data_IF_973789091858
#
_entry.id   IF_973789091858
#
_cell.length_a   1.000
_cell.length_b   1.000
_cell.length_c   1.000
_cell.angle_alpha   90.00
_cell.angle_beta   90.00
_cell.angle_gamma   90.00
#
_symmetry.space_group_name_H-M   'P 1'
#
loop_
_entity.id
_entity.type
_entity.pdbx_description
1 polymer ?
#
# COMPACT_ATOMS: atom_id res chain seq x y z
N UNK A 1 3.12 22.71 -3.33
CA UNK A 1 3.94 21.59 -2.61
C UNK A 1 3.01 21.13 -1.60
N UNK A 2 2.79 19.88 -1.17
CA UNK A 2 2.14 18.88 -0.60
C UNK A 2 2.36 19.36 0.54
N UNK A 3 1.75 20.50 1.80
CA UNK A 3 1.43 20.47 3.40
C UNK A 3 1.33 19.31 3.76
N UNK A 4 0.63 18.28 3.92
CA UNK A 4 0.47 17.05 4.10
C UNK A 4 1.24 16.69 5.13
N UNK A 5 1.02 16.47 6.29
CA UNK A 5 1.75 15.78 7.25
C UNK A 5 2.74 14.65 7.45
N UNK A 6 3.54 13.94 7.74
CA UNK A 6 3.68 13.06 7.80
C UNK A 6 3.01 11.56 8.33
N UNK A 7 2.42 10.65 7.22
CA UNK A 7 1.54 9.56 7.91
C UNK A 7 3.04 8.08 7.58
N UNK A 8 2.94 7.31 8.69
CA UNK A 8 3.80 6.03 8.71
C UNK A 8 3.07 4.62 8.42
N UNK A 9 3.18 3.91 7.88
CA UNK A 9 2.17 2.77 7.85
C UNK A 9 3.58 1.54 8.33
N UNK A 10 3.42 0.08 8.55
CA UNK A 10 4.43 -0.77 8.47
C UNK A 10 3.55 -2.12 7.98
N UNK A 11 3.94 -2.28 6.96
CA UNK A 11 3.65 -4.23 6.33
C UNK A 11 3.95 -4.90 6.92
N UNK A 12 3.13 -5.67 7.65
CA UNK A 12 3.85 -6.44 8.75
C UNK A 12 3.34 -8.29 7.91
N UNK A 13 4.51 -9.34 7.97
CA UNK A 13 4.02 -10.52 7.19
C UNK A 13 3.21 -11.72 7.49
N UNK A 14 3.62 -11.41 9.57
CA UNK A 14 2.49 -12.28 10.10
C UNK A 14 3.25 -12.72 11.34
N UNK A 15 2.77 -14.05 11.58
CA UNK A 15 3.10 -14.47 13.23
C UNK A 15 2.90 -16.09 13.16
N UNK A 16 4.00 -16.48 14.10
CA UNK A 16 3.59 -18.09 14.32
C UNK A 16 2.31 -18.39 15.50
N UNK A 17 1.77 -17.83 15.82
CA UNK A 17 0.86 -17.77 16.81
C UNK A 17 0.23 -16.45 17.03
N UNK A 18 -1.09 -16.64 17.29
CA UNK A 18 -1.73 -15.55 17.34
C UNK A 18 -2.11 -14.75 19.05
N UNK A 19 -0.87 -15.45 19.62
CA UNK A 19 -0.36 -14.34 21.01
C UNK A 19 0.37 -13.21 20.34
N UNK A 20 1.60 -13.61 19.58
CA UNK A 20 2.48 -13.18 18.34
C UNK A 20 2.08 -11.90 17.96
N UNK A 21 1.14 -12.32 17.03
CA UNK A 21 0.35 -11.29 16.25
C UNK A 21 -0.04 -10.59 17.19
N UNK A 22 -0.93 -10.57 17.99
CA UNK A 22 -1.50 -9.61 19.41
C UNK A 22 -0.86 -8.55 19.74
N UNK A 23 0.57 -9.02 20.08
CA UNK A 23 1.68 -8.28 20.57
C UNK A 23 2.61 -7.48 19.57
N UNK A 24 2.46 -8.32 18.13
CA UNK A 24 3.46 -7.52 17.32
C UNK A 24 2.36 -5.64 16.96
N UNK A 25 1.07 -6.68 16.94
CA UNK A 25 -0.24 -4.77 16.51
C UNK A 25 -0.04 -4.15 17.39
N UNK A 26 0.33 -4.63 19.05
CA UNK A 26 0.66 -3.59 20.11
C UNK A 26 1.64 -2.69 20.60
N UNK A 27 2.55 -3.62 19.55
CA UNK A 27 3.75 -3.17 19.31
C UNK A 27 3.71 -2.26 18.49
N UNK A 28 3.55 -1.91 17.13
CA UNK A 28 3.12 -1.27 16.09
C UNK A 28 2.17 0.09 16.37
N UNK A 29 1.54 -0.21 17.30
CA UNK A 29 0.94 1.11 18.15
C UNK A 29 1.77 2.08 19.04
N UNK A 30 2.55 1.08 19.85
CA UNK A 30 3.33 2.09 20.91
C UNK A 30 4.68 2.34 20.00
N UNK A 31 4.95 2.06 19.18
CA UNK A 31 5.99 2.69 18.43
C UNK A 31 5.45 3.96 17.52
N UNK A 32 4.04 4.30 17.83
CA UNK A 32 3.80 5.58 16.79
C UNK A 32 3.20 5.66 15.74
N UNK A 33 3.35 4.49 15.03
CA UNK A 33 2.97 3.90 13.42
C UNK A 33 1.26 4.69 13.30
N UNK A 34 1.24 5.15 12.04
CA UNK A 34 -0.42 5.54 11.99
C UNK A 34 -1.32 4.20 11.32
N UNK A 35 -0.74 3.34 10.47
CA UNK A 35 -1.23 2.01 9.93
C UNK A 35 -0.27 1.18 10.21
N UNK A 36 -1.45 0.02 10.24
CA UNK A 36 -0.67 -1.59 10.36
C UNK A 36 -1.39 -2.00 8.69
N UNK A 37 -0.90 -2.86 8.05
CA UNK A 37 -1.11 -3.09 7.00
C UNK A 37 -0.38 -5.05 6.71
N UNK A 38 -0.81 -5.54 6.02
CA UNK A 38 -0.98 -6.90 5.56
C UNK A 38 -0.84 -6.86 4.06
N UNK A 39 -0.06 -7.91 3.20
CA UNK A 39 -0.41 -8.17 2.01
C UNK A 39 -1.29 -9.45 1.96
N UNK A 40 -1.93 -9.74 0.70
CA UNK A 40 -2.73 -10.40 0.57
C UNK A 40 -1.97 -11.26 -0.30
N UNK A 41 -1.69 -12.60 0.12
CA UNK A 41 -0.61 -13.61 -0.34
C UNK A 41 -0.96 -15.09 0.14
N UNK A 42 -1.01 -16.06 -0.52
CA UNK A 42 -1.26 -17.21 -0.44
C UNK A 42 0.10 -17.92 0.36
N UNK A 43 1.01 -18.22 -0.43
CA UNK A 43 2.20 -18.65 0.33
C UNK A 43 3.02 -18.29 1.43
N UNK A 44 2.26 -17.09 1.82
CA UNK A 44 3.12 -16.65 2.98
C UNK A 44 2.16 -15.06 3.99
N UNK A 45 2.31 -15.55 4.70
CA UNK A 45 1.50 -14.12 5.71
C UNK A 45 0.56 -14.47 6.24
N UNK A 46 -0.60 -13.75 6.83
CA UNK A 46 -1.68 -14.63 7.54
C UNK A 46 -3.01 -14.07 6.69
N UNK A 47 -4.25 -14.89 6.23
CA UNK A 47 -5.23 -14.09 5.31
C UNK A 47 -5.12 -12.92 6.01
N UNK A 48 -5.56 -11.82 5.11
CA UNK A 48 -5.93 -10.61 5.71
C UNK A 48 -6.87 -9.99 6.46
N UNK A 49 -8.29 -10.43 5.67
CA UNK A 49 -9.38 -10.32 6.73
C UNK A 49 -9.42 -10.30 8.42
N UNK A 50 -9.06 -11.55 8.83
CA UNK A 50 -8.76 -12.38 10.03
C UNK A 50 -7.35 -11.86 10.96
N UNK A 51 -6.42 -11.30 10.01
CA UNK A 51 -5.29 -10.59 10.66
C UNK A 51 -5.77 -8.95 11.15
N UNK A 52 -6.22 -8.54 10.24
CA UNK A 52 -6.87 -6.66 10.58
C UNK A 52 -7.79 -6.60 11.18
N UNK A 53 -8.89 -7.47 11.27
CA UNK A 53 -10.00 -8.27 12.50
C UNK A 53 -8.73 -7.88 14.06
N UNK A 54 -8.24 -9.10 13.83
CA UNK A 54 -7.70 -9.41 14.88
C UNK A 54 -6.62 -8.07 15.44
N UNK A 55 -6.08 -7.30 14.85
CA UNK A 55 -5.17 -5.98 15.09
C UNK A 55 -6.02 -5.02 15.36
N UNK A 56 -7.29 -4.81 14.82
CA UNK A 56 -8.17 -3.68 15.01
C UNK A 56 -8.68 -3.75 16.38
N UNK A 57 -9.04 -4.82 16.99
CA UNK A 57 -9.95 -5.46 18.10
C UNK A 57 -8.81 -5.32 19.22
N UNK A 58 -7.35 -5.06 19.12
CA UNK A 58 -5.77 -5.23 19.45
C UNK A 58 -5.65 -3.93 20.19
N UNK A 59 -5.77 -3.27 19.26
CA UNK A 59 -5.27 -1.62 19.36
C UNK A 59 -6.50 -0.92 19.43
N UNK A 60 -6.00 0.34 19.75
CA UNK A 60 -7.22 1.71 20.05
C UNK A 60 -7.37 2.64 19.00
N UNK A 61 -6.35 2.69 18.57
CA UNK A 61 -6.03 3.92 17.46
C UNK A 61 -5.46 4.23 16.10
N UNK A 62 -4.57 2.72 16.03
CA UNK A 62 -4.17 2.14 15.03
C UNK A 62 -4.99 1.91 13.56
N UNK A 63 -4.68 2.48 12.25
CA UNK A 63 -5.42 2.26 11.15
C UNK A 63 -5.10 0.68 10.90
N UNK A 64 -5.67 0.16 10.04
CA UNK A 64 -5.56 -1.14 10.09
C UNK A 64 -5.29 -1.27 8.17
N UNK A 65 -4.95 -1.95 7.30
CA UNK A 65 -5.40 -2.39 5.95
C UNK A 65 -4.72 -3.43 4.99
N UNK A 66 -4.82 -3.54 3.99
CA UNK A 66 -4.29 -4.59 2.95
C UNK A 66 -3.01 -3.46 2.55
N UNK A 67 -1.93 -3.92 2.07
CA UNK A 67 -0.96 -3.22 1.56
C UNK A 67 -0.80 -4.39 0.62
N UNK A 68 -1.19 -4.90 -0.94
CA UNK A 68 -2.85 -4.27 -0.75
C UNK A 68 -3.47 -5.93 -1.05
N UNK A 69 -4.55 -5.61 -1.20
CA UNK A 69 -5.48 -7.00 -1.51
C UNK A 69 -5.72 -7.15 -3.10
N UNK A 70 -5.16 -8.26 -3.42
CA UNK A 70 -5.50 -9.09 -4.62
C UNK A 70 -6.97 -8.88 -5.42
N UNK A 71 -7.11 -8.06 -6.07
CA UNK A 71 -8.33 -7.99 -6.88
C UNK A 71 -9.03 -9.61 -7.33
N UNK A 72 -8.10 -10.12 -8.06
CA UNK A 72 -8.69 -11.40 -8.64
C UNK A 72 -8.74 -12.59 -7.74
N UNK A 73 -8.11 -12.47 -6.54
CA UNK A 73 -8.33 -13.55 -5.62
C UNK A 73 -9.74 -13.47 -4.42
N UNK A 74 -11.00 -12.38 -5.20
CA UNK A 74 -12.35 -12.25 -4.65
C UNK A 74 -12.94 -11.92 -5.32
N UNK A 75 -14.48 -12.04 -5.70
CA UNK A 75 -15.59 -11.00 -6.24
C UNK A 75 -15.75 -9.44 -5.66
N UNK A 76 -15.73 -8.71 -6.04
CA UNK A 76 -15.88 -7.30 -5.82
C UNK A 76 -17.30 -6.98 -4.16
N UNK A 77 -18.26 -7.90 -4.62
CA UNK A 77 -19.06 -7.63 -3.52
C UNK A 77 -18.72 -8.24 -2.20
N UNK A 78 -17.93 -9.66 -2.89
CA UNK A 78 -17.87 -9.91 -1.38
C UNK A 78 -16.04 -8.94 -0.33
N UNK A 79 -15.65 -8.81 -1.38
CA UNK A 79 -14.48 -7.79 -1.16
C UNK A 79 -15.11 -6.23 -0.19
N UNK A 80 -16.17 -6.00 -0.99
CA UNK A 80 -17.02 -4.97 -0.38
C UNK A 80 -17.71 -4.85 1.24
N UNK A 81 -18.18 -5.99 1.28
CA UNK A 81 -19.06 -6.84 2.56
C UNK A 81 -17.63 -7.21 3.43
N UNK A 82 -16.91 -7.54 3.25
CA UNK A 82 -15.92 -7.35 3.89
C UNK A 82 -15.46 -6.45 4.42
N UNK A 83 -14.70 -5.36 3.82
CA UNK A 83 -14.67 -4.07 4.11
C UNK A 83 -15.16 -3.30 4.87
N UNK A 84 -16.88 -3.13 4.66
CA UNK A 84 -17.29 -2.44 5.11
C UNK A 84 -17.98 -2.79 6.67
N UNK A 85 -17.81 -4.40 6.48
CA UNK A 85 -17.89 -5.31 8.23
C UNK A 85 -16.61 -5.03 8.97
N UNK A 86 -15.45 -5.17 8.44
CA UNK A 86 -13.86 -4.58 9.34
C UNK A 86 -13.88 -3.17 9.31
N UNK A 87 -14.39 -2.30 8.37
CA UNK A 87 -14.56 -1.06 9.00
C UNK A 87 -15.71 -0.19 10.02
N UNK A 88 -16.38 -1.11 10.36
CA UNK A 88 -17.13 -1.08 10.73
C UNK A 88 -17.05 -1.50 12.42
N UNK A 89 -16.58 -2.61 12.44
CA UNK A 89 -15.27 -3.64 13.75
C UNK A 89 -14.35 -2.74 13.73
N UNK A 90 -13.73 -1.97 13.26
CA UNK A 90 -12.37 -1.30 13.36
C UNK A 90 -13.23 0.57 14.22
N UNK A 91 -14.43 0.34 14.31
CA UNK A 91 -14.52 2.37 14.12
C UNK A 91 -14.31 3.35 13.23
N UNK A 92 -14.43 2.72 11.93
CA UNK A 92 -13.30 3.72 11.20
C UNK A 92 -12.04 3.61 10.85
N UNK A 93 -11.35 3.00 11.28
CA UNK A 93 -9.98 2.83 11.22
C UNK A 93 -9.72 1.82 9.87
N UNK A 94 -10.25 1.52 9.05
CA UNK A 94 -9.98 1.00 8.14
C UNK A 94 -9.36 1.87 6.87
N UNK A 95 -8.28 1.36 6.18
CA UNK A 95 -7.93 1.68 4.70
C UNK A 95 -7.95 0.55 3.57
N UNK A 96 -8.31 0.45 2.42
CA UNK A 96 -9.00 -0.37 1.50
C UNK A 96 -7.38 -0.41 0.52
N UNK A 97 -6.65 -1.13 0.56
CA UNK A 97 -5.60 -1.00 -0.73
C UNK A 97 -6.22 -2.02 -1.65
N UNK A 98 -6.34 -2.09 -2.86
CA UNK A 98 -6.28 -2.71 -3.40
C UNK A 98 -5.49 -2.89 -5.01
N UNK A 99 -4.71 -4.02 -5.32
CA UNK A 99 -4.12 -4.32 -6.64
C UNK A 99 -4.73 -5.13 -7.69
N UNK A 100 -3.93 -5.32 -8.56
CA UNK A 100 -4.37 -5.90 -9.85
C UNK A 100 -3.66 -7.50 -10.05
N UNK A 101 -3.20 -7.61 -8.56
CA UNK A 101 -2.21 -9.08 -8.44
C UNK A 101 -0.87 -9.07 -9.19
N UNK A 102 0.17 -9.47 -8.85
CA UNK A 102 1.46 -9.27 -9.67
C UNK A 102 2.14 -11.05 -9.58
N UNK A 103 1.99 -11.41 -8.63
CA UNK A 103 3.05 -12.68 -7.71
C UNK A 103 2.49 -14.08 -9.30
N UNK A 104 2.59 -14.13 -10.34
CA UNK A 104 2.57 -15.13 -10.75
C UNK A 104 2.58 -17.16 -10.07
N UNK A 105 3.29 -17.01 -9.45
CA UNK A 105 3.40 -18.48 -9.10
C UNK A 105 2.26 -18.61 -8.22
N UNK A 106 1.48 -17.74 -7.30
CA UNK A 106 0.52 -17.93 -6.34
C UNK A 106 -0.90 -18.36 -7.44
N UNK A 107 -1.00 -17.38 -8.49
CA UNK A 107 -2.04 -17.97 -9.50
C UNK A 107 -1.79 -19.28 -9.80
N UNK A 108 -0.55 -19.72 -10.71
CA UNK A 108 -0.58 -21.09 -10.49
C UNK A 108 -0.54 -22.05 -9.47
N UNK A 109 -0.25 -21.65 -8.84
CA UNK A 109 -0.58 -22.62 -6.87
C UNK A 109 -2.02 -22.88 -6.86
N UNK A 110 -2.76 -21.67 -7.06
CA UNK A 110 -4.25 -21.96 -6.76
C UNK A 110 -5.28 -22.32 -7.73
N UNK A 111 -4.87 -22.11 -9.16
CA UNK A 111 -5.27 -22.42 -10.35
C UNK A 111 -6.48 -21.56 -10.68
N UNK A 112 -6.06 -20.48 -10.19
CA UNK A 112 -6.46 -18.85 -10.55
C UNK A 112 -6.03 -18.42 -11.72
N UNK A 113 -6.69 -17.89 -12.98
CA UNK A 113 -6.12 -17.85 -14.33
C UNK A 113 -5.34 -16.46 -14.50
N UNK A 114 -3.84 -16.61 -14.57
CA UNK A 114 -3.08 -15.34 -14.22
C UNK A 114 -3.37 -14.81 -15.94
N UNK A 115 -4.12 -13.86 -16.03
CA UNK A 115 -4.62 -12.77 -17.30
C UNK A 115 -3.40 -12.32 -17.22
N UNK A 116 -2.96 -11.73 -18.59
CA UNK A 116 -2.19 -10.17 -19.19
C UNK A 116 -2.26 -9.09 -18.16
N UNK A 117 -1.46 -8.77 -17.68
CA UNK A 117 -1.22 -7.03 -16.91
C UNK A 117 -2.03 -6.26 -17.71
N UNK A 118 -2.87 -6.19 -18.78
CA UNK A 118 -3.59 -5.53 -19.01
C UNK A 118 -5.15 -5.59 -18.92
N UNK A 119 -5.22 -7.04 -18.82
CA UNK A 119 -6.92 -7.81 -18.46
C UNK A 119 -6.56 -7.63 -17.08
N UNK A 120 -5.73 -8.13 -16.15
CA UNK A 120 -6.29 -7.68 -14.61
C UNK A 120 -6.03 -6.38 -14.11
N UNK A 121 -5.59 -5.15 -14.88
CA UNK A 121 -6.10 -3.59 -14.27
C UNK A 121 -7.46 -3.24 -15.19
N UNK A 122 -7.94 -3.95 -16.14
CA UNK A 122 -9.32 -3.92 -16.57
C UNK A 122 -10.17 -4.60 -15.75
N UNK A 123 -10.01 -5.58 -14.80
CA UNK A 123 -10.72 -5.75 -14.28
C UNK A 123 -10.90 -5.31 -12.82
N UNK A 124 -9.95 -5.08 -12.55
CA UNK A 124 -9.47 -3.82 -11.13
C UNK A 124 -10.53 -2.57 -11.62
N UNK A 125 -9.93 -1.77 -12.68
CA UNK A 125 -10.90 -1.02 -13.23
C UNK A 125 -12.46 -1.09 -13.35
N UNK A 126 -13.07 -1.89 -13.13
CA UNK A 126 -13.97 -2.22 -12.80
C UNK A 126 -15.07 -2.87 -11.80
N UNK A 127 -13.79 -3.62 -11.22
CA UNK A 127 -14.16 -3.77 -9.63
C UNK A 127 -14.27 -2.21 -8.90
N UNK A 128 -13.39 -1.70 -8.84
CA UNK A 128 -13.38 -0.39 -8.05
C UNK A 128 -14.54 0.80 -8.29
N UNK A 129 -15.12 0.84 -9.18
CA UNK A 129 -16.96 1.74 -9.18
C UNK A 129 -17.15 0.98 -8.34
N UNK A 130 -17.62 -0.52 -8.41
CA UNK A 130 -18.78 -1.25 -7.95
C UNK A 130 -18.34 -1.54 -6.96
N UNK A 131 -16.86 -1.70 -6.13
CA UNK A 131 -16.97 -1.43 -4.48
C UNK A 131 -17.67 -0.15 -3.80
N UNK A 132 -17.45 1.03 -4.52
CA UNK A 132 -17.58 2.26 -4.16
C UNK A 132 -18.88 2.15 -3.93
N UNK A 133 -19.78 1.90 -5.23
CA UNK A 133 -21.14 2.05 -5.31
C UNK A 133 -21.30 1.31 -4.45
N UNK A 134 -21.32 -0.07 -3.91
CA UNK A 134 -22.20 -1.36 -2.88
C UNK A 134 -21.96 -0.57 -1.37
N UNK A 135 -20.74 0.03 -1.15
CA UNK A 135 -20.46 1.15 -0.12
C UNK A 135 -21.61 1.69 0.35
N UNK A 136 -21.89 2.93 -0.90
CA UNK A 136 -22.78 4.11 -0.56
C UNK A 136 -23.84 3.87 -0.91
N UNK A 137 -24.28 2.98 -1.77
CA UNK A 137 -25.73 2.92 -2.87
C UNK A 137 -26.79 1.55 -2.30
N UNK A 138 -27.89 1.67 -2.36
CA UNK A 138 -29.14 1.04 -2.47
C UNK A 138 -29.27 -0.20 -3.69
N UNK A 139 -29.44 -0.82 -3.85
CA UNK A 139 -30.06 -1.93 -5.07
C UNK A 139 -29.39 -1.76 -6.38
N UNK A 140 -27.91 -1.92 -5.87
CA UNK A 140 -26.61 -1.47 -6.94
C UNK A 140 -27.04 -2.92 -8.17
N UNK A 141 -27.57 -2.27 -9.15
CA UNK A 141 -27.13 -3.10 -10.65
C UNK A 141 -26.04 -2.67 -11.48
N UNK A 142 -24.93 -3.60 -11.82
CA UNK A 142 -24.05 -3.30 -12.80
C UNK A 142 -24.02 -4.44 -13.70
N UNK A 143 -23.97 -4.65 -14.91
CA UNK A 143 -23.50 -5.46 -15.55
C UNK A 143 -21.94 -5.06 -17.02
N UNK A 144 -20.94 -5.66 -16.15
CA UNK A 144 -19.95 -5.34 -16.73
C UNK A 144 -19.39 -6.67 -17.74
N UNK A 145 -18.11 -6.53 -18.14
CA UNK A 145 -17.16 -7.42 -18.99
C UNK A 145 -16.90 -8.68 -17.58
N UNK A 146 -16.67 -8.40 -16.54
CA UNK A 146 -15.77 -9.15 -16.03
C UNK A 146 -16.79 -9.27 -14.40
N UNK A 147 -17.24 -8.69 -13.81
CA UNK A 147 -18.40 -8.77 -13.22
C UNK A 147 -19.86 -8.21 -12.88
N UNK A 148 -20.93 -8.29 -12.48
CA UNK A 148 -22.03 -8.70 -12.57
C UNK A 148 -23.15 -8.59 -10.89
N UNK A 149 -23.56 -7.03 -10.62
CA UNK A 149 -24.03 -7.50 -9.41
C UNK A 149 -25.90 -6.92 -10.25
N UNK A 150 -27.29 -7.34 -9.34
CA UNK A 150 -28.34 -7.07 -9.76
C UNK A 150 -29.45 -6.97 -8.29
N UNK A 151 -29.66 -5.71 -7.84
CA UNK A 151 -30.43 -5.43 -7.22
C UNK A 151 -29.62 -5.67 -5.54
N UNK A 152 -28.77 -5.01 -5.83
CA UNK A 152 -27.49 -5.82 -4.26
C UNK A 152 -27.48 -4.62 -3.35
N UNK A 153 -27.80 -4.82 -2.47
CA UNK A 153 -27.65 -3.95 -1.36
C UNK A 153 -26.91 -4.37 -0.26
N UNK A 154 -25.68 -3.71 0.32
CA UNK A 154 -25.07 -4.54 1.67
C UNK A 154 -25.26 -4.02 2.69
N UNK A 155 -25.49 -5.18 4.11
CA UNK A 155 -25.12 -4.42 5.59
C UNK A 155 -24.22 -5.29 6.09
N UNK A 156 -23.34 -4.52 7.01
CA UNK A 156 -23.35 -2.92 7.14
C UNK A 156 -22.77 -2.26 5.73
N UNK A 157 -22.97 -1.09 6.06
CA UNK A 157 -22.23 0.00 5.80
C UNK A 157 -21.14 0.57 6.22
N UNK A 158 -20.18 0.85 5.81
CA UNK A 158 -18.86 1.33 6.37
C UNK A 158 -19.44 2.67 6.98
N UNK A 159 -18.23 2.71 8.01
CA UNK A 159 -19.18 4.44 9.30
C UNK A 159 -18.17 5.25 8.80
N UNK A 160 -17.15 5.07 7.85
CA UNK A 160 -16.39 6.27 7.34
C UNK A 160 -17.37 6.65 6.24
N UNK A 161 -17.27 8.20 5.84
CA UNK A 161 -18.08 8.77 5.08
C UNK A 161 -16.86 9.72 4.41
N UNK A 162 -17.32 9.65 2.88
CA UNK A 162 -18.43 8.38 2.05
C UNK A 162 -17.91 7.36 1.91
N UNK A 163 -16.98 6.46 2.19
CA UNK A 163 -16.39 5.44 2.08
C UNK A 163 -15.53 5.25 3.12
N UNK A 164 -14.32 4.35 3.42
CA UNK A 164 -13.11 3.86 3.41
C UNK A 164 -12.22 4.61 3.11
N UNK A 165 -10.99 5.19 3.28
CA UNK A 165 -9.98 6.06 1.84
C UNK A 165 -9.60 4.46 1.17
N UNK A 166 -9.59 4.64 -0.67
CA UNK A 166 -9.03 3.41 -0.98
C UNK A 166 -7.39 3.90 -1.37
N UNK A 167 -6.42 2.97 -1.12
CA UNK A 167 -5.73 2.93 -1.86
C UNK A 167 -5.08 1.97 -3.13
N UNK A 168 -4.81 2.46 -4.52
CA UNK A 168 -4.46 1.64 -4.98
C UNK A 168 -2.80 1.69 -5.20
N UNK A 169 -1.90 0.61 -5.63
CA UNK A 169 -0.57 0.42 -5.46
C UNK A 169 -0.04 -0.19 -6.87
N UNK A 170 1.32 0.30 -7.63
CA UNK A 170 1.93 -0.08 -8.44
C UNK A 170 2.81 0.62 -9.00
N UNK A 171 3.45 -0.38 -10.25
CA UNK A 171 4.69 0.75 -10.67
C UNK A 171 4.87 0.94 -12.54
N UNK A 172 3.53 0.49 -12.88
CA UNK A 172 3.17 0.27 -14.39
C UNK A 172 2.43 2.07 -14.62
N UNK A 173 2.16 2.74 -16.18
CA UNK A 173 1.88 3.60 -16.17
C UNK A 173 0.45 3.55 -16.26
N UNK A 174 -0.31 2.59 -16.66
CA UNK A 174 -1.55 1.73 -16.59
C UNK A 174 -2.28 2.19 -15.44
N UNK A 175 -1.86 1.35 -13.65
CA UNK A 175 -2.12 1.02 -13.04
C UNK A 175 -2.05 2.51 -12.52
N UNK A 176 -1.13 3.41 -12.16
CA UNK A 176 -1.01 4.48 -11.49
C UNK A 176 -1.65 5.23 -12.69
N UNK A 177 -2.11 5.38 -13.66
CA UNK A 177 -3.13 6.21 -14.15
C UNK A 177 -4.44 5.77 -13.53
N UNK A 178 -4.86 4.64 -13.31
CA UNK A 178 -6.14 4.14 -12.59
C UNK A 178 -5.84 4.61 -11.63
N UNK A 179 -5.24 4.29 -10.74
CA UNK A 179 -5.08 5.05 -9.40
C UNK A 179 -5.24 6.17 -9.22
N UNK A 180 -5.03 7.14 -9.71
CA UNK A 180 -5.06 8.69 -10.41
C UNK A 180 -6.55 8.76 -9.73
N UNK A 181 -7.22 8.03 -10.74
CA UNK A 181 -8.42 8.23 -11.12
C UNK A 181 -9.78 8.39 -10.07
N UNK A 182 -9.44 7.27 -9.53
CA UNK A 182 -10.41 6.25 -8.67
C UNK A 182 -10.01 6.11 -7.43
N UNK A 183 -8.58 6.25 -6.80
CA UNK A 183 -8.17 5.86 -5.56
C UNK A 183 -7.67 7.61 -4.56
N UNK A 184 -7.81 7.43 -3.54
CA UNK A 184 -7.80 8.73 -2.77
C UNK A 184 -6.04 8.49 -2.15
N UNK A 185 -5.25 7.18 -2.22
CA UNK A 185 -4.31 7.18 -2.03
C UNK A 185 -3.84 6.56 -2.90
N UNK A 186 -2.38 7.04 -3.64
CA UNK A 186 -1.59 6.21 -5.00
C UNK A 186 -0.60 6.04 -4.34
N UNK A 187 -0.38 4.57 -4.07
CA UNK A 187 0.99 3.75 -4.12
C UNK A 187 2.10 3.80 -5.13
N UNK A 188 3.58 4.31 -4.91
CA UNK A 188 4.16 4.54 -5.88
C UNK A 188 4.86 3.21 -5.46
N UNK A 189 4.94 2.27 -6.22
CA UNK A 189 5.92 0.89 -6.15
C UNK A 189 6.29 0.71 -7.20
N UNK A 190 7.63 -0.45 -6.75
CA UNK A 190 8.61 -0.96 -7.89
C UNK A 190 7.28 -1.85 -9.14
N UNK A 191 7.82 -1.60 -10.21
CA UNK A 191 6.75 -2.53 -10.87
C UNK A 191 7.32 -3.92 -11.00
N UNK A 192 6.33 -5.05 -11.42
CA UNK A 192 6.38 -6.04 -11.50
C UNK A 192 7.16 -6.78 -12.89
N UNK A 193 8.19 -7.29 -12.89
CA UNK A 193 8.30 -7.93 -14.04
C UNK A 193 7.39 -8.70 -14.99
N UNK A 194 7.15 -9.16 -16.13
CA UNK A 194 6.60 -10.28 -16.64
C UNK A 194 6.66 -11.51 -15.95
N UNK A 195 7.66 -12.03 -14.98
CA UNK A 195 8.12 -13.00 -14.53
C UNK A 195 6.91 -13.06 -13.08
N UNK A 196 6.52 -12.00 -13.14
CA UNK A 196 5.93 -11.55 -11.55
C UNK A 196 6.82 -11.78 -10.27
N UNK A 197 8.11 -11.45 -10.68
CA UNK A 197 8.74 -10.30 -9.56
C UNK A 197 9.06 -8.87 -9.36
N UNK A 198 9.05 -8.41 -8.10
CA UNK A 198 9.74 -7.58 -7.94
C UNK A 198 10.70 -6.51 -9.06
N UNK A 199 10.60 -5.68 -10.10
CA UNK A 199 11.77 -5.28 -10.47
C UNK A 199 12.81 -4.54 -9.41
N UNK A 200 13.69 -4.96 -9.24
CA UNK A 200 14.86 -4.29 -8.14
C UNK A 200 15.29 -2.94 -8.80
N UNK A 201 15.40 -2.35 -9.86
CA UNK A 201 15.94 -1.24 -10.63
C UNK A 201 14.98 -0.19 -10.66
N UNK A 202 13.60 -0.34 -10.49
CA UNK A 202 12.65 0.65 -10.82
C UNK A 202 11.97 1.13 -9.36
N UNK A 203 13.26 1.49 -8.73
CA UNK A 203 13.42 2.01 -7.43
C UNK A 203 14.13 3.64 -7.08
N UNK A 204 14.74 3.60 -9.17
CA UNK A 204 15.46 4.94 -8.03
C UNK A 204 14.59 6.29 -8.32
N UNK A 205 15.22 7.67 -7.89
CA UNK A 205 14.57 8.65 -8.12
C UNK A 205 13.87 9.04 -9.47
N UNK A 206 14.02 8.51 -10.48
CA UNK A 206 14.51 9.16 -11.73
C UNK A 206 13.02 8.05 -12.05
N UNK A 207 12.59 6.94 -11.40
CA UNK A 207 11.92 6.52 -11.83
C UNK A 207 10.45 6.64 -11.37
N UNK A 208 10.76 7.59 -10.04
CA UNK A 208 9.74 7.81 -9.12
C UNK A 208 9.34 9.37 -9.77
N UNK A 209 10.05 9.99 -9.91
CA UNK A 209 9.73 11.17 -11.24
C UNK A 209 8.92 11.15 -12.10
N UNK A 210 9.16 9.72 -12.82
CA UNK A 210 8.32 9.21 -14.14
C UNK A 210 7.32 8.69 -13.82
N UNK A 211 6.51 8.25 -12.65
CA UNK A 211 6.03 7.83 -12.17
C UNK A 211 4.48 8.70 -11.97
N UNK A 212 5.27 9.58 -11.36
CA UNK A 212 4.55 10.72 -10.46
C UNK A 212 3.65 11.67 -11.69
N UNK A 213 4.85 11.71 -12.73
CA UNK A 213 4.28 12.05 -14.27
C UNK A 213 2.71 11.45 -14.76
N UNK A 214 3.22 10.40 -14.64
CA UNK A 214 2.11 10.18 -14.80
C UNK A 214 0.79 9.80 -14.31
N UNK A 215 0.83 9.66 -12.92
CA UNK A 215 -0.01 10.05 -11.95
C UNK A 215 -0.77 11.48 -12.07
N UNK A 216 0.14 12.23 -12.27
CA UNK A 216 -0.35 13.73 -12.04
C UNK A 216 -1.36 13.78 -13.68
N UNK A 217 -0.86 13.56 -14.85
CA UNK A 217 -1.33 13.81 -16.33
C UNK A 217 -2.34 13.15 -15.97
N UNK A 218 -2.77 12.01 -15.32
CA UNK A 218 -3.77 11.09 -15.18
C UNK A 218 -5.22 11.71 -14.40
N UNK A 219 -4.40 12.56 -13.44
CA UNK A 219 -5.60 13.09 -12.12
C UNK A 219 -6.05 14.63 -12.53
N UNK A 220 -5.24 15.41 -13.29
CA UNK A 220 -5.49 16.81 -13.60
C UNK A 220 -6.05 17.35 -12.61
N UNK A 221 -6.91 17.98 -12.45
CA UNK A 221 -7.19 18.84 -11.35
C UNK A 221 -7.36 18.33 -9.82
N UNK A 222 -7.85 16.86 -9.98
CA UNK A 222 -7.78 16.13 -8.69
C UNK A 222 -6.93 15.74 -7.67
N UNK A 223 -5.13 16.09 -8.91
CA UNK A 223 -3.98 15.68 -8.16
C UNK A 223 -3.88 16.00 -6.50
N UNK A 224 -4.25 17.46 -6.01
CA UNK A 224 -3.81 17.93 -4.99
C UNK A 224 -4.81 17.14 -3.96
N UNK A 225 -6.13 16.49 -4.05
CA UNK A 225 -6.61 15.45 -3.32
C UNK A 225 -5.37 14.09 -2.96
N UNK A 226 -4.94 13.57 -3.74
CA UNK A 226 -4.49 12.34 -3.83
C UNK A 226 -3.34 12.76 -2.53
N UNK A 227 -3.09 11.52 -1.58
CA UNK A 227 -2.48 11.24 -1.20
C UNK A 227 -1.32 10.41 -1.37
N UNK A 228 0.27 10.60 -1.30
CA UNK A 228 1.01 9.86 -2.32
C UNK A 228 1.61 8.61 -1.48
N UNK A 229 2.00 7.28 -1.69
CA UNK A 229 2.63 6.83 -0.67
C UNK A 229 3.82 5.97 -1.50
N UNK A 230 5.01 5.78 -0.38
CA UNK A 230 5.70 5.08 -0.75
C UNK A 230 6.14 3.67 -0.42
N UNK A 231 6.72 2.59 -0.16
CA UNK A 231 7.60 1.47 0.24
C UNK A 231 8.73 1.26 0.47
N UNK A 232 9.05 1.88 1.78
CA UNK A 232 10.89 1.65 2.23
C UNK A 232 10.84 0.45 2.10
N UNK A 233 11.87 -0.33 1.24
CA UNK A 233 12.19 -1.90 1.01
C UNK A 233 13.02 -2.34 2.17
N UNK A 234 13.91 -1.19 2.40
CA UNK A 234 14.96 -1.40 3.56
C UNK A 234 15.34 0.05 4.18
N UNK A 235 15.00 -0.03 5.42
CA UNK A 235 16.06 0.89 6.24
C UNK A 235 16.92 0.49 6.67
N UNK A 236 18.01 1.20 7.31
CA UNK A 236 19.64 1.04 7.07
C UNK A 236 20.22 2.01 8.00
N UNK A 237 20.16 1.64 9.17
CA UNK A 237 20.76 2.27 10.23
C UNK A 237 21.71 2.52 10.27
N UNK A 238 23.00 3.69 10.42
CA UNK A 238 24.12 3.46 10.38
C UNK A 238 25.12 5.06 10.11
N UNK A 239 26.17 5.11 10.75
CA UNK A 239 26.92 6.30 10.55
C UNK A 239 27.82 6.53 9.92
N UNK A 240 28.11 5.11 8.34
CA UNK A 240 28.61 5.30 7.25
C UNK A 240 27.54 5.01 6.45
N UNK A 241 27.14 6.38 6.03
CA UNK A 241 26.14 6.20 4.65
C UNK A 241 26.94 6.00 3.37
N UNK A 242 27.89 6.41 3.17
CA UNK A 242 28.27 6.59 1.88
C UNK A 242 28.69 4.59 1.50
N UNK A 243 29.49 4.13 2.56
CA UNK A 243 29.86 2.92 2.96
C UNK A 243 28.36 1.71 2.58
N UNK A 244 27.33 2.15 3.44
CA UNK A 244 26.40 1.12 3.27
C UNK A 244 25.39 1.49 1.88
N UNK A 245 25.56 2.70 1.28
CA UNK A 245 25.31 2.98 -0.41
C UNK A 245 26.06 2.04 -1.39
N UNK A 246 27.69 2.09 -1.14
CA UNK A 246 28.19 1.57 -1.95
C UNK A 246 27.94 0.15 -1.70
N UNK A 247 27.78 -0.76 -0.69
CA UNK A 247 27.73 -2.09 -0.34
C UNK A 247 25.78 -2.47 -1.14
N UNK A 248 25.16 -1.60 -1.00
CA UNK A 248 23.46 -1.49 -1.55
C UNK A 248 23.97 -1.46 -2.93
N UNK A 249 24.39 -0.95 -3.43
CA UNK A 249 24.88 -0.25 -5.04
C UNK A 249 24.98 -2.07 -6.13
N UNK A 250 26.33 -2.33 -4.80
CA UNK A 250 26.42 -3.50 -5.49
C UNK A 250 25.47 -4.71 -5.73
N UNK A 251 24.63 -5.07 -4.93
CA UNK A 251 23.93 -5.96 -4.65
C UNK A 251 22.71 -5.82 -5.43
N UNK A 252 22.23 -4.32 -5.46
CA UNK A 252 20.77 -3.79 -6.17
C UNK A 252 21.46 -3.72 -8.02
N UNK A 253 22.87 -3.63 -8.28
CA UNK A 253 22.61 -3.02 -9.51
C UNK A 253 22.76 -1.92 -10.04
N UNK A 254 22.99 -0.58 -8.99
CA UNK A 254 22.80 0.44 -9.28
C UNK A 254 23.51 1.31 -8.89
N UNK A 255 23.94 2.43 -8.69
CA UNK A 255 25.47 3.58 -8.51
C UNK A 255 25.04 3.71 -7.49
N UNK A 256 26.09 4.34 -6.30
CA UNK A 256 25.62 4.94 -4.51
C UNK A 256 25.04 5.71 -4.85
N UNK A 257 24.95 6.59 -5.95
CA UNK A 257 23.86 8.21 -6.17
C UNK A 257 22.38 7.61 -6.18
N UNK A 258 22.50 6.61 -6.84
CA UNK A 258 20.88 6.41 -7.54
C UNK A 258 20.30 5.71 -5.68
N UNK A 259 21.11 4.65 -5.08
CA UNK A 259 21.24 4.31 -3.88
C UNK A 259 20.44 4.90 -2.85
N UNK A 260 21.02 6.60 -2.70
CA UNK A 260 21.07 7.55 -1.79
C UNK A 260 19.86 8.43 -1.66
N UNK A 261 19.55 8.60 -3.13
CA UNK A 261 18.25 9.34 -3.92
C UNK A 261 17.27 8.44 -3.69
N UNK A 262 17.06 6.80 -4.02
CA UNK A 262 16.06 6.47 -4.41
C UNK A 262 15.28 6.37 -3.32
N UNK A 263 13.72 6.79 -3.23
CA UNK A 263 12.63 6.60 -2.51
C UNK A 263 12.09 5.57 -1.66
N UNK A 264 12.32 4.42 -2.01
CA UNK A 264 12.19 3.21 -1.68
C UNK A 264 13.69 2.55 -0.61
N UNK A 265 14.53 2.91 -0.12
CA UNK A 265 15.89 2.80 0.61
C UNK A 265 15.99 4.11 1.36
N UNK A 266 16.46 3.80 2.39
CA UNK A 266 16.60 4.99 4.10
C UNK A 266 17.94 4.83 4.62
N UNK A 267 19.19 5.03 4.56
CA UNK A 267 20.38 4.74 4.63
C UNK A 267 20.51 6.00 5.76
N UNK A 268 21.29 5.84 6.71
CA UNK A 268 22.23 6.61 7.54
C UNK A 268 21.37 6.80 9.18
N UNK A 269 22.07 8.02 9.97
CA UNK A 269 21.18 8.27 11.40
C UNK A 269 20.02 8.60 11.13
N UNK A 270 19.35 8.61 12.14
CA UNK A 270 17.61 9.12 12.46
C UNK A 270 17.44 10.38 11.81
N UNK A 271 18.78 11.52 12.17
CA UNK A 271 18.24 12.36 11.66
C UNK A 271 18.99 12.82 10.18
N UNK A 272 19.69 12.15 9.88
CA UNK A 272 19.71 12.17 8.22
C UNK A 272 18.80 11.37 7.09
N UNK A 273 17.90 10.39 7.68
CA UNK A 273 17.19 9.84 7.46
C UNK A 273 15.95 10.35 7.40
N UNK A 274 15.63 11.34 8.67
CA UNK A 274 14.16 12.28 8.79
C UNK A 274 14.47 13.11 7.44
N UNK A 275 15.69 14.10 7.54
CA UNK A 275 16.22 15.14 6.71
C UNK A 275 15.42 14.64 5.18
N UNK A 276 16.30 13.15 5.16
CA UNK A 276 15.73 12.64 3.62
C UNK A 276 14.64 12.33 3.18
N UNK A 277 13.25 12.17 4.09
CA UNK A 277 12.36 12.05 3.65
C UNK A 277 11.49 13.73 3.73
N UNK A 278 12.24 14.68 4.34
CA UNK A 278 11.81 15.99 4.35
C UNK A 278 11.94 16.17 2.98
N UNK A 279 13.21 16.14 2.51
CA UNK A 279 13.69 16.29 1.14
C UNK A 279 12.65 15.62 0.08
N UNK A 280 12.58 14.17 -0.04
CA UNK A 280 11.66 13.45 -0.50
C UNK A 280 9.81 14.22 -0.46
N UNK A 281 9.30 14.49 0.67
CA UNK A 281 8.09 14.77 0.53
C UNK A 281 8.34 16.34 -0.25
N UNK A 282 8.92 17.10 0.17
CA UNK A 282 9.24 18.40 -0.58
C UNK A 282 9.83 17.94 -2.51
N UNK A 283 10.67 17.51 -2.90
CA UNK A 283 10.41 16.77 -4.16
C UNK A 283 9.49 16.48 -5.40
N UNK A 284 8.78 15.32 -4.54
CA UNK A 284 7.97 14.43 -4.87
C UNK A 284 6.83 14.59 -4.05
N UNK A 285 6.17 14.65 -3.11
CA UNK A 285 4.80 15.37 -2.49
C UNK A 285 5.06 13.84 -1.62
N UNK A 286 6.04 13.01 -1.77
CA UNK A 286 6.05 11.91 -0.41
C UNK A 286 5.66 11.94 0.96
N UNK A 287 4.30 11.74 1.50
CA UNK A 287 3.62 11.92 2.56
C UNK A 287 3.68 10.93 3.28
N UNK A 288 2.97 10.03 2.49
CA UNK A 288 2.68 8.42 3.38
C UNK A 288 3.75 7.89 3.11
N UNK A 289 4.42 7.20 4.14
CA UNK A 289 5.63 6.33 4.08
C UNK A 289 5.49 4.61 4.69
N UNK A 290 5.65 3.82 3.80
CA UNK A 290 5.37 2.78 4.61
C UNK A 290 6.90 1.64 4.29
N UNK A 291 6.86 1.20 5.41
CA UNK A 291 8.18 0.57 5.98
C UNK A 291 7.85 -1.25 6.16
N UNK A 292 8.43 -1.74 5.49
CA UNK A 292 8.46 -3.31 5.58
C UNK A 292 8.80 -3.70 7.19
N UNK A 293 8.42 -5.10 7.28
CA UNK A 293 8.55 -5.61 8.63
C UNK A 293 9.81 -5.20 9.25
N UNK A 294 11.20 -5.45 8.70
CA UNK A 294 12.31 -5.22 8.98
C UNK A 294 12.92 -3.99 9.59
N UNK A 295 11.88 -3.00 8.78
CA UNK A 295 11.87 -2.07 9.40
C UNK A 295 11.32 -1.37 10.34
N UNK A 296 10.56 -2.05 10.67
CA UNK A 296 9.46 -1.59 12.08
C UNK A 296 10.44 -0.69 13.81
N UNK A 297 11.19 -1.35 13.88
CA UNK A 297 12.15 -1.06 15.15
C UNK A 297 13.40 -0.05 14.56
N UNK A 298 13.45 -0.27 13.62
CA UNK A 298 14.71 0.79 12.80
C UNK A 298 14.58 2.05 12.31
N UNK A 299 13.13 2.36 12.22
CA UNK A 299 12.39 3.72 11.44
C UNK A 299 11.60 4.51 12.87
N UNK A 300 11.98 3.81 13.66
CA UNK A 300 10.60 4.45 15.20
C UNK A 300 11.69 5.54 15.37
N UNK A 301 13.29 5.79 15.50
CA UNK A 301 13.33 6.86 15.64
C UNK A 301 13.71 8.13 14.87
N UNK A 302 13.24 7.93 13.43
CA UNK A 302 13.10 8.65 12.41
C UNK A 302 11.59 8.96 12.64
N UNK A 303 10.65 8.28 13.11
CA UNK A 303 9.18 8.88 12.63
C UNK A 303 9.37 10.18 14.10
N UNK A 304 10.32 9.95 15.46
CA UNK A 304 10.02 11.16 16.50
C UNK A 304 11.14 12.38 15.92
N UNK A 305 12.09 12.22 15.16
CA UNK A 305 12.74 13.38 14.47
C UNK A 305 11.74 13.98 13.54
N UNK A 306 10.65 13.74 13.35
CA UNK A 306 9.66 14.13 12.34
C UNK A 306 8.19 14.25 13.02
N UNK A 307 8.45 14.59 14.31
CA UNK A 307 7.21 14.77 14.91
C UNK A 307 6.66 14.41 15.55
N UNK A 308 6.25 12.95 15.80
CA UNK A 308 6.05 11.67 15.74
C UNK A 308 5.97 11.32 17.22
#
# INVERSE_FOLDING_TARGET
MSDRPFRFGVQLRGAGSGREWREKCRRVEMLGYDTLAVADHFPRGLGPFAALATAAATTDRLRVGAFVFANDFRHPAVLAKETATLDLLSEGRLEVGIGAGWLRTEYEATGIPFDRAGVRIDRLAEALPLVKRLWTEDNVTTRGRFYQAVDLSLTPRPVQAPHPPVMVGGGGQRILSLAARHADIVALNPRATPEGAPDRRDITAEDTARKLAWVRAAAGERFPDLELNTVVLRVVPTNDREAAAHQLAQELDLTPGEILESPHLLLGTADEMAATLRQRRNRFGLSYVTVTEDGLEPFAPVMERLGR
#
